data_IF_284415950110
#
_entry.id   IF_284415950110
#
_cell.length_a   1.000
_cell.length_b   1.000
_cell.length_c   1.000
_cell.angle_alpha   90.00
_cell.angle_beta   90.00
_cell.angle_gamma   90.00
#
_symmetry.space_group_name_H-M   'P 1'
#
loop_
_entity.id
_entity.type
_entity.pdbx_description
1 polymer ?
#
# COMPACT_ATOMS: atom_id res chain seq x y z
N UNK A 1 -10.14 -5.53 -14.10
CA UNK A 1 -11.71 -5.36 -13.67
C UNK A 1 -11.93 -5.73 -15.16
N UNK A 2 -11.66 -4.80 -16.17
CA UNK A 2 -11.93 -4.94 -17.41
C UNK A 2 -11.81 -5.51 -18.87
N UNK A 3 -10.75 -6.02 -18.07
CA UNK A 3 -9.81 -7.37 -19.03
C UNK A 3 -11.16 -8.46 -18.56
N UNK A 4 -11.24 -8.72 -17.79
CA UNK A 4 -12.13 -10.11 -17.37
C UNK A 4 -13.88 -9.49 -18.08
N UNK A 5 -13.95 -8.87 -17.87
CA UNK A 5 -15.18 -7.99 -18.57
C UNK A 5 -15.44 -8.50 -20.03
N UNK A 6 -14.28 -7.72 -21.21
CA UNK A 6 -14.00 -7.96 -22.60
C UNK A 6 -13.62 -9.08 -22.94
N UNK A 7 -13.59 -9.95 -21.76
CA UNK A 7 -13.37 -11.83 -22.12
C UNK A 7 -14.53 -12.53 -21.43
N UNK A 8 -15.68 -11.85 -21.36
CA UNK A 8 -16.85 -12.46 -20.82
C UNK A 8 -17.07 -13.32 -19.54
N UNK A 9 -15.87 -13.40 -18.74
CA UNK A 9 -15.43 -13.86 -17.37
C UNK A 9 -16.71 -13.66 -16.28
N UNK A 10 -16.90 -12.17 -16.62
CA UNK A 10 -17.74 -11.69 -15.40
C UNK A 10 -18.98 -11.73 -15.61
N UNK A 11 -20.22 -11.85 -15.07
CA UNK A 11 -21.27 -11.20 -14.72
C UNK A 11 -22.14 -10.29 -14.66
N UNK A 12 -22.51 -9.84 -15.28
CA UNK A 12 -23.26 -8.21 -14.92
C UNK A 12 -24.57 -8.15 -13.46
N UNK A 13 -23.68 -7.66 -12.67
CA UNK A 13 -24.71 -7.76 -11.60
C UNK A 13 -25.70 -5.99 -11.31
N UNK A 14 -25.49 -5.57 -12.27
CA UNK A 14 -26.10 -4.17 -11.96
C UNK A 14 -28.19 -4.10 -10.99
N UNK A 15 -28.50 -5.68 -11.95
CA UNK A 15 -29.70 -6.30 -10.80
C UNK A 15 -29.41 -5.77 -9.13
N UNK A 16 -28.29 -6.35 -9.09
CA UNK A 16 -28.12 -6.68 -7.02
C UNK A 16 -27.57 -5.59 -6.91
N UNK A 17 -27.18 -4.50 -7.38
CA UNK A 17 -26.76 -2.92 -7.13
C UNK A 17 -27.81 -2.15 -6.74
N UNK A 18 -29.20 -2.52 -7.85
CA UNK A 18 -30.32 -1.50 -7.84
C UNK A 18 -31.12 -2.02 -6.73
N UNK A 19 -32.07 -3.44 -6.36
CA UNK A 19 -32.38 -4.50 -5.89
C UNK A 19 -31.50 -4.28 -3.77
N UNK A 20 -30.14 -4.57 -3.98
CA UNK A 20 -29.95 -4.01 -2.67
C UNK A 20 -29.66 -2.77 -1.98
N UNK A 21 -29.94 -1.50 -2.89
CA UNK A 21 -29.35 -0.02 -2.28
C UNK A 21 -27.84 -0.05 -2.59
N UNK A 22 -27.22 -0.49 -3.35
CA UNK A 22 -26.15 -0.21 -2.96
C UNK A 22 -25.64 1.04 -3.78
N UNK A 23 -26.83 1.65 -4.59
CA UNK A 23 -26.56 3.05 -5.54
C UNK A 23 -26.13 3.58 -4.59
N UNK A 24 -26.49 3.97 -3.59
CA UNK A 24 -26.79 4.93 -2.46
C UNK A 24 -25.82 4.49 -0.64
N UNK A 25 -25.77 3.18 -0.74
CA UNK A 25 -25.03 2.66 0.47
C UNK A 25 -23.18 2.80 -0.22
N UNK A 26 -23.30 2.45 -1.06
CA UNK A 26 -21.54 1.91 -1.42
C UNK A 26 -21.23 3.37 -3.07
N UNK A 27 -21.81 4.16 -3.29
CA UNK A 27 -21.81 5.10 -4.23
C UNK A 27 -20.35 5.35 -4.59
N UNK A 28 -19.42 5.49 -3.42
CA UNK A 28 -17.92 5.46 -3.45
C UNK A 28 -17.07 4.44 -4.52
N UNK A 29 -17.83 3.30 -4.30
CA UNK A 29 -17.17 1.86 -4.70
C UNK A 29 -17.86 2.13 -6.00
N UNK A 30 -18.52 2.21 -6.61
CA UNK A 30 -19.70 2.38 -7.68
C UNK A 30 -18.39 2.60 -9.09
N UNK A 31 -17.54 3.15 -9.14
CA UNK A 31 -16.91 3.70 -10.23
C UNK A 31 -15.71 2.74 -10.63
N UNK A 32 -15.50 1.99 -9.44
CA UNK A 32 -14.11 1.18 -9.39
C UNK A 32 -14.33 0.11 -10.24
N UNK A 33 -16.32 -0.83 -10.00
CA UNK A 33 -16.44 -1.95 -10.23
C UNK A 33 -17.41 -1.58 -11.86
N UNK A 34 -17.84 -0.40 -11.73
CA UNK A 34 -18.12 -0.16 -13.61
C UNK A 34 -17.75 0.01 -14.66
N UNK A 35 -17.92 -0.87 -15.77
CA UNK A 35 -17.59 -1.01 -16.68
C UNK A 35 -18.12 -0.86 -18.27
N UNK A 36 -18.26 0.17 -18.89
CA UNK A 36 -19.48 0.35 -19.98
C UNK A 36 -20.98 0.72 -19.39
N UNK A 37 -21.24 1.29 -17.81
CA UNK A 37 -22.33 1.56 -17.26
C UNK A 37 -22.45 0.37 -16.71
N UNK A 38 -22.30 -0.90 -16.61
CA UNK A 38 -22.88 -1.62 -15.93
C UNK A 38 -22.01 -2.39 -14.71
N UNK A 39 -22.41 -2.68 -13.65
CA UNK A 39 -21.33 -3.08 -12.32
C UNK A 39 -21.51 -4.74 -13.07
N UNK A 40 -19.70 -5.18 -12.19
CA UNK A 40 -19.72 -6.20 -12.38
C UNK A 40 -18.36 -6.90 -11.15
N UNK A 41 -19.43 -6.33 -10.01
CA UNK A 41 -18.93 -6.84 -8.63
C UNK A 41 -19.64 -5.69 -7.91
N UNK A 42 -19.38 -6.72 -6.17
CA UNK A 42 -20.35 -5.77 -5.60
C UNK A 42 -18.78 -5.70 -3.86
N UNK A 43 -18.96 -4.16 -3.58
CA UNK A 43 -17.63 -4.31 -2.87
C UNK A 43 -18.15 -5.09 -1.80
N UNK A 44 -16.95 -5.83 -1.07
CA UNK A 44 -16.89 -6.60 0.35
C UNK A 44 -16.37 -5.95 1.40
N UNK A 45 -15.52 -5.11 0.78
CA UNK A 45 -14.77 -4.07 2.02
C UNK A 45 -13.62 -3.17 1.26
N UNK A 46 -13.07 -2.56 2.21
CA UNK A 46 -12.50 -1.34 1.74
C UNK A 46 -11.07 -1.31 2.96
N UNK A 47 -10.38 -1.28 1.92
CA UNK A 47 -9.30 -0.57 3.20
C UNK A 47 -8.44 0.42 2.81
N UNK A 48 -8.31 0.68 4.28
CA UNK A 48 -7.20 2.16 4.41
C UNK A 48 -5.58 1.68 4.37
N UNK A 49 -4.80 2.14 3.65
CA UNK A 49 -2.92 2.01 3.32
C UNK A 49 -3.01 3.15 4.29
N UNK A 50 -1.70 2.87 4.92
CA UNK A 50 -0.74 3.67 5.83
C UNK A 50 0.70 3.18 5.94
N UNK A 51 1.39 3.52 6.74
CA UNK A 51 2.41 3.50 7.82
C UNK A 51 1.86 3.46 8.72
N UNK A 52 2.11 2.07 9.64
CA UNK A 52 1.84 1.34 10.71
C UNK A 52 3.31 1.49 11.64
N UNK A 53 3.43 2.22 12.69
CA UNK A 53 4.83 2.45 13.47
C UNK A 53 4.26 2.14 15.39
N UNK A 54 5.04 1.16 15.86
CA UNK A 54 5.12 1.26 16.95
C UNK A 54 5.64 2.66 18.01
N UNK A 55 4.64 2.62 18.37
CA UNK A 55 4.32 4.24 19.07
C UNK A 55 5.69 3.94 20.36
N UNK A 56 6.04 2.68 21.09
CA UNK A 56 6.45 2.91 22.44
C UNK A 56 7.70 3.05 21.91
N UNK A 57 8.54 2.77 20.09
CA UNK A 57 9.29 2.72 20.34
C UNK A 57 9.91 4.67 19.24
N UNK A 58 9.23 5.04 18.73
CA UNK A 58 8.72 6.51 18.98
C UNK A 58 8.78 7.14 20.02
N UNK A 59 7.89 6.63 20.88
CA UNK A 59 8.17 7.50 22.20
C UNK A 59 9.32 7.49 22.76
N UNK A 60 9.99 6.17 22.83
CA UNK A 60 11.63 5.93 23.53
C UNK A 60 12.66 6.79 23.17
N UNK A 61 12.44 6.99 21.61
CA UNK A 61 13.59 7.51 20.94
C UNK A 61 13.54 9.06 20.62
N UNK A 62 12.22 9.43 21.02
CA UNK A 62 11.15 10.68 20.63
C UNK A 62 11.52 11.84 19.28
N UNK A 63 11.06 10.51 18.45
CA UNK A 63 10.51 10.49 17.47
C UNK A 63 9.19 10.96 17.35
N UNK A 64 8.73 11.81 16.54
CA UNK A 64 7.76 11.98 15.84
C UNK A 64 7.32 11.40 14.17
N UNK A 65 5.98 11.72 14.16
CA UNK A 65 5.48 11.30 12.89
C UNK A 65 5.88 12.45 11.64
N UNK A 66 6.86 11.46 10.69
CA UNK A 66 7.06 11.98 9.55
C UNK A 66 6.09 12.85 8.45
N UNK A 67 6.53 14.17 8.18
CA UNK A 67 5.59 14.97 7.52
C UNK A 67 5.74 14.87 6.44
N UNK A 68 7.03 14.64 5.60
CA UNK A 68 7.50 14.52 4.34
C UNK A 68 8.71 13.12 4.03
N UNK A 69 9.05 13.31 3.07
CA UNK A 69 9.92 11.93 2.78
C UNK A 69 11.53 12.05 3.02
N UNK A 70 11.94 13.75 3.14
CA UNK A 70 13.20 14.23 4.05
C UNK A 70 13.11 13.35 5.85
N UNK A 71 11.91 14.13 6.34
CA UNK A 71 11.60 13.66 7.26
C UNK A 71 11.76 11.68 8.02
N UNK A 72 10.65 11.41 6.85
CA UNK A 72 11.04 9.65 6.69
C UNK A 72 12.02 9.11 6.85
N UNK A 73 13.29 9.31 6.07
CA UNK A 73 14.34 9.13 6.13
C UNK A 73 14.82 9.26 7.21
N UNK A 74 15.16 10.34 7.57
CA UNK A 74 15.66 10.69 9.13
C UNK A 74 15.28 9.86 10.22
N UNK A 75 13.68 9.94 10.27
CA UNK A 75 13.79 8.33 11.08
C UNK A 75 13.62 7.42 11.13
N UNK A 76 13.92 6.85 9.72
CA UNK A 76 14.74 5.40 9.55
C UNK A 76 16.14 5.44 9.52
N UNK A 77 16.40 6.45 9.60
CA UNK A 77 18.57 7.07 9.62
C UNK A 77 18.37 6.53 11.53
N UNK A 78 17.47 7.12 12.06
CA UNK A 78 16.90 7.38 13.65
C UNK A 78 17.20 5.83 14.01
N UNK A 79 15.81 5.62 13.70
CA UNK A 79 15.95 3.70 14.38
C UNK A 79 16.77 2.82 14.00
N UNK A 80 17.21 2.72 12.73
CA UNK A 80 18.58 2.11 12.54
C UNK A 80 20.17 2.26 13.19
N UNK A 81 20.30 3.62 13.72
CA UNK A 81 20.90 3.94 14.39
C UNK A 81 20.74 3.12 15.97
N UNK A 82 19.47 3.13 16.32
CA UNK A 82 19.54 2.98 17.70
C UNK A 82 19.29 0.99 17.51
N UNK A 83 19.38 0.39 16.47
CA UNK A 83 19.52 -1.45 16.49
C UNK A 83 17.88 -1.86 16.20
N UNK A 84 17.31 -0.81 15.48
CA UNK A 84 15.72 -1.13 14.80
C UNK A 84 15.76 -1.04 13.66
N UNK A 85 15.25 -2.44 13.07
CA UNK A 85 14.99 -2.14 11.39
C UNK A 85 13.58 -1.32 11.06
N UNK A 86 14.36 -0.37 10.64
CA UNK A 86 13.22 0.61 10.11
C UNK A 86 11.74 0.30 9.65
N UNK A 87 12.14 -0.10 8.79
CA UNK A 87 11.11 -1.19 7.58
C UNK A 87 10.46 -2.58 7.99
N UNK A 88 9.60 -3.11 8.23
CA UNK A 88 9.25 -4.50 8.28
C UNK A 88 8.81 -4.73 6.38
N UNK A 89 8.53 -5.92 5.58
CA UNK A 89 8.12 -5.87 4.59
C UNK A 89 8.53 -7.32 4.26
N UNK A 90 7.19 -8.24 3.98
CA UNK A 90 7.78 -9.28 3.12
C UNK A 90 6.89 -9.26 1.55
N UNK A 91 8.29 -9.39 0.96
CA UNK A 91 8.49 -9.81 -0.51
C UNK A 91 7.97 -10.73 -1.39
N UNK A 92 8.25 -12.14 -0.37
CA UNK A 92 7.75 -13.10 -1.50
C UNK A 92 6.95 -13.37 -2.28
N UNK A 93 5.50 -12.65 -2.45
CA UNK A 93 4.56 -12.69 -2.96
C UNK A 93 4.87 -11.23 -4.05
N UNK A 94 5.39 -10.39 -3.92
CA UNK A 94 5.64 -9.23 -4.94
C UNK A 94 4.38 -8.02 -4.38
N UNK A 95 3.32 -8.48 -4.42
CA UNK A 95 2.05 -7.37 -4.23
C UNK A 95 2.42 -6.45 -3.01
N UNK A 96 3.12 -6.78 -1.90
CA UNK A 96 3.45 -5.86 -1.11
C UNK A 96 4.88 -4.78 -1.84
N UNK A 97 5.40 -5.09 -2.46
CA UNK A 97 6.70 -4.41 -3.14
C UNK A 97 5.78 -3.61 -3.94
N UNK A 98 4.68 -3.96 -4.63
CA UNK A 98 3.80 -3.45 -5.43
C UNK A 98 3.37 -2.11 -4.94
N UNK A 99 2.54 -2.48 -3.69
CA UNK A 99 1.91 -1.79 -2.91
C UNK A 99 3.01 -0.44 -2.68
N UNK A 100 4.13 -0.60 -2.16
CA UNK A 100 5.38 0.93 -1.96
C UNK A 100 5.10 1.16 -2.92
N UNK A 101 5.58 0.96 -4.38
CA UNK A 101 5.15 1.51 -5.64
C UNK A 101 3.76 2.31 -5.77
N UNK A 102 2.65 2.02 -5.89
CA UNK A 102 2.16 2.25 -5.72
C UNK A 102 1.50 3.76 -4.39
N UNK A 103 1.79 3.18 -3.34
CA UNK A 103 1.90 4.54 -2.32
C UNK A 103 2.64 5.40 -2.55
N UNK A 104 4.23 5.07 -3.42
CA UNK A 104 4.90 6.19 -3.18
C UNK A 104 4.59 7.37 -4.76
N UNK A 105 4.41 6.28 -6.16
CA UNK A 105 3.85 7.17 -6.71
C UNK A 105 2.70 8.01 -6.62
N UNK A 106 1.60 7.42 -5.99
CA UNK A 106 0.13 8.71 -5.60
C UNK A 106 1.02 9.92 -4.71
N UNK A 107 1.59 10.04 -3.90
CA UNK A 107 2.06 10.75 -3.14
C UNK A 107 3.13 11.86 -3.99
N UNK A 108 4.08 11.04 -4.76
CA UNK A 108 4.56 11.98 -5.79
C UNK A 108 4.12 12.54 -6.79
N UNK A 109 3.49 11.60 -7.63
CA UNK A 109 2.79 12.11 -9.10
C UNK A 109 1.13 12.44 -8.95
N UNK A 110 0.66 12.60 -7.80
CA UNK A 110 -1.04 12.06 -7.48
C UNK A 110 -1.92 11.43 -7.78
N UNK A 111 -3.11 11.19 -7.36
CA UNK A 111 -4.26 10.57 -8.09
C UNK A 111 -4.41 10.57 -9.32
N UNK A 112 -4.19 10.95 -9.97
CA UNK A 112 -5.15 11.23 -11.69
C UNK A 112 -3.60 10.54 -12.55
N UNK A 113 -2.75 10.52 -12.29
CA UNK A 113 -1.44 9.79 -12.92
C UNK A 113 -1.42 8.63 -12.54
N UNK A 114 -1.84 8.48 -11.01
CA UNK A 114 -1.32 6.94 -10.66
C UNK A 114 -2.99 5.96 -11.34
N UNK A 115 -3.94 6.76 -11.26
CA UNK A 115 -5.20 5.91 -12.00
C UNK A 115 -4.82 6.38 -13.81
N UNK A 116 -4.04 6.76 -14.03
CA UNK A 116 -3.91 6.75 -15.91
C UNK A 116 -3.10 5.58 -16.35
N UNK A 117 -1.85 5.38 -15.28
CA UNK A 117 -1.25 4.11 -15.60
C UNK A 117 -1.61 2.76 -15.30
N UNK A 118 -2.92 3.03 -13.87
CA UNK A 118 -3.15 1.83 -13.80
C UNK A 118 -3.77 1.47 -15.15
N UNK A 119 -4.85 2.51 -15.91
CA UNK A 119 -5.86 2.54 -16.69
C UNK A 119 -5.28 2.34 -18.31
N UNK A 120 -3.90 2.13 -18.18
CA UNK A 120 -3.03 1.94 -19.13
C UNK A 120 -2.75 3.06 -19.88
N UNK A 121 -3.24 4.09 -19.26
CA UNK A 121 -3.67 5.51 -20.45
C UNK A 121 -2.10 6.75 -20.35
N UNK A 122 -1.58 6.22 -19.01
CA UNK A 122 0.30 6.25 -19.18
C UNK A 122 1.44 5.50 -19.16
N UNK A 123 2.34 5.47 -19.86
CA UNK A 123 3.51 4.40 -20.03
C UNK A 123 4.13 3.65 -18.55
N UNK A 124 4.49 2.91 -18.19
CA UNK A 124 5.69 3.11 -17.63
C UNK A 124 7.03 3.48 -17.64
N UNK A 125 6.94 3.62 -18.74
CA UNK A 125 7.85 4.72 -19.39
C UNK A 125 8.55 6.01 -19.14
N UNK A 126 7.57 6.56 -18.65
CA UNK A 126 6.95 7.78 -18.09
C UNK A 126 7.73 8.50 -17.35
N UNK A 127 8.76 9.50 -17.20
CA UNK A 127 9.68 10.01 -16.95
C UNK A 127 9.24 10.25 -15.39
N UNK A 128 8.56 10.62 -14.90
CA UNK A 128 7.93 10.88 -13.82
C UNK A 128 8.04 9.79 -12.68
N UNK A 129 8.05 8.91 -13.41
CA UNK A 129 8.34 7.33 -12.45
C UNK A 129 10.27 7.31 -11.76
N UNK A 130 10.70 8.24 -12.49
CA UNK A 130 12.51 8.29 -12.15
C UNK A 130 12.12 8.73 -11.12
N UNK A 131 12.01 9.86 -10.64
CA UNK A 131 11.59 10.57 -8.91
C UNK A 131 10.95 9.14 -8.11
N UNK A 132 9.99 8.30 -8.74
CA UNK A 132 9.55 7.51 -7.66
C UNK A 132 10.64 6.21 -7.15
N UNK A 133 11.03 5.56 -8.35
CA UNK A 133 12.08 4.46 -8.18
C UNK A 133 13.47 5.13 -7.80
N UNK A 134 13.66 6.18 -8.08
CA UNK A 134 14.86 7.07 -6.94
C UNK A 134 14.91 6.98 -5.74
N UNK A 135 13.70 7.98 -5.26
CA UNK A 135 13.11 7.68 -3.96
C UNK A 135 13.28 6.17 -3.40
N UNK A 136 12.21 5.09 -3.89
CA UNK A 136 12.11 3.76 -3.53
C UNK A 136 13.91 3.46 -3.39
N UNK A 137 14.55 3.67 -4.18
CA UNK A 137 16.22 3.29 -3.95
C UNK A 137 16.86 3.63 -3.22
N UNK A 138 16.52 4.80 -2.80
CA UNK A 138 17.43 5.27 -1.37
C UNK A 138 17.15 4.93 -0.25
N UNK A 139 15.68 4.08 0.02
CA UNK A 139 15.19 3.65 1.14
C UNK A 139 16.22 2.37 1.00
N UNK A 140 16.34 1.46 0.01
CA UNK A 140 16.68 0.16 -0.20
C UNK A 140 18.21 -0.15 -0.25
N UNK A 141 18.81 0.56 -0.81
CA UNK A 141 20.71 1.17 -0.71
C UNK A 141 20.86 1.44 0.67
N UNK A 142 19.61 2.86 1.22
CA UNK A 142 20.03 2.70 2.45
C UNK A 142 19.88 1.64 4.02
N UNK A 143 19.46 0.62 3.39
CA UNK A 143 19.20 -0.88 4.31
C UNK A 143 18.51 -0.83 5.20
N UNK A 144 17.28 -0.04 4.95
CA UNK A 144 15.81 0.46 5.53
C UNK A 144 14.73 -0.79 5.83
N UNK A 145 14.91 -1.58 4.90
CA UNK A 145 14.14 -2.67 4.84
C UNK A 145 14.93 -3.78 5.80
N UNK A 146 13.80 -4.88 6.09
CA UNK A 146 14.06 -5.73 6.84
C UNK A 146 15.19 -7.03 5.62
N UNK A 147 15.77 -7.36 5.79
CA UNK A 147 17.39 -8.03 5.50
C UNK A 147 17.04 -8.88 4.21
N UNK A 148 15.84 -9.94 5.15
CA UNK A 148 15.42 -11.19 4.28
C UNK A 148 13.90 -10.99 3.90
N UNK A 149 13.80 -9.96 3.82
CA UNK A 149 11.96 -9.60 3.36
C UNK A 149 11.72 -10.93 2.30
N UNK A 150 12.77 -11.10 1.16
CA UNK A 150 12.37 -11.79 0.02
C UNK A 150 12.02 -12.96 -0.27
N UNK A 151 12.07 -13.58 1.48
CA UNK A 151 11.85 -15.21 1.52
C UNK A 151 10.51 -15.13 2.64
N UNK A 152 10.20 -13.93 2.96
CA UNK A 152 8.67 -13.69 4.02
C UNK A 152 7.70 -13.14 3.60
N UNK A 153 6.45 -13.97 3.78
CA UNK A 153 5.00 -13.77 3.46
C UNK A 153 4.85 -12.06 4.09
N UNK A 154 3.90 -11.31 3.78
CA UNK A 154 3.44 -10.18 4.40
C UNK A 154 3.02 -10.56 6.04
N UNK A 155 2.80 -11.85 6.51
CA UNK A 155 1.86 -12.06 7.70
C UNK A 155 3.06 -12.73 8.26
N UNK A 156 4.08 -13.28 8.09
CA UNK A 156 5.85 -13.52 8.66
C UNK A 156 6.37 -12.04 9.15
N UNK A 157 6.11 -11.18 8.20
CA UNK A 157 7.45 -9.93 8.23
C UNK A 157 6.26 -8.64 9.01
N UNK A 158 5.20 -9.67 9.92
CA UNK A 158 4.51 -8.77 11.05
C UNK A 158 5.15 -9.07 12.40
N UNK A 159 5.53 -10.51 12.46
CA UNK A 159 6.57 -10.79 13.31
C UNK A 159 7.60 -10.10 14.22
N UNK A 160 8.52 -9.27 13.42
CA UNK A 160 9.18 -8.55 14.00
C UNK A 160 9.12 -7.10 14.52
N UNK A 161 7.84 -6.69 14.14
CA UNK A 161 7.19 -5.20 14.58
C UNK A 161 6.65 -6.09 15.74
N UNK A 162 6.00 -7.63 15.95
CA UNK A 162 5.71 -7.33 16.96
C UNK A 162 6.52 -7.83 18.05
N UNK A 163 7.32 -8.26 17.36
CA UNK A 163 8.67 -8.72 18.84
C UNK A 163 9.73 -6.75 19.35
N UNK A 164 8.86 -5.74 18.80
CA UNK A 164 10.06 -4.73 19.06
C UNK A 164 11.03 -4.83 18.20
N UNK A 165 11.42 -5.66 17.06
CA UNK A 165 12.94 -5.58 16.19
C UNK A 165 12.12 -4.73 15.08
N UNK A 166 11.43 -4.63 14.27
CA UNK A 166 10.67 -3.43 13.07
C UNK A 166 10.27 -2.62 14.07
N UNK A 167 10.28 -1.14 13.68
CA UNK A 167 8.93 -0.09 13.91
C UNK A 167 8.16 0.23 13.28
N UNK A 168 8.43 0.01 11.67
CA UNK A 168 6.96 0.48 10.77
C UNK A 168 6.85 -0.21 9.66
N UNK A 169 5.54 -0.53 9.39
CA UNK A 169 4.71 -1.19 8.30
C UNK A 169 4.41 -0.50 7.16
N UNK A 170 4.70 -0.39 6.39
CA UNK A 170 3.27 -0.13 5.29
C UNK A 170 2.25 -0.92 4.71
N UNK A 171 1.10 -1.12 4.82
CA UNK A 171 0.22 -2.20 5.12
C UNK A 171 -1.35 -1.49 4.79
N UNK A 172 -2.23 -2.45 4.56
CA UNK A 172 -3.46 -2.17 4.86
C UNK A 172 -4.42 -2.40 5.90
N UNK A 173 -5.01 -1.96 6.89
CA UNK A 173 -5.55 -1.80 7.96
C UNK A 173 -5.93 -3.34 8.26
N UNK A 174 -6.28 -4.17 7.26
CA UNK A 174 -6.25 -5.18 7.80
C UNK A 174 -4.90 -6.27 8.55
N UNK A 175 -4.32 -5.34 8.54
CA UNK A 175 -2.94 -5.67 9.48
C UNK A 175 -3.32 -5.63 10.65
N UNK A 176 -4.34 -4.71 11.36
CA UNK A 176 -4.19 -4.19 12.72
C UNK A 176 -4.82 -5.37 13.93
N UNK A 177 -5.49 -6.42 13.26
CA UNK A 177 -5.73 -7.79 14.27
C UNK A 177 -4.95 -8.50 14.32
N UNK A 178 -3.65 -8.03 13.89
CA UNK A 178 -2.10 -9.18 14.20
C UNK A 178 -1.48 -8.23 15.52
N UNK A 179 -2.15 -6.97 15.68
CA UNK A 179 -1.06 -6.72 17.20
C UNK A 179 -1.71 -6.48 17.89
N UNK A 180 -3.06 -7.07 18.20
CA UNK A 180 -4.10 -7.01 19.09
C UNK A 180 -3.72 -8.23 20.14
N UNK A 181 -2.83 -9.29 19.64
CA UNK A 181 -2.96 -10.44 20.85
C UNK A 181 -1.42 -10.58 21.25
#
# INVERSE_FOLDING_TARGET
MKFFVDQGLLEDVSDVWESAGFNDSMAASKGSLTVDGKQYGVPYAYYQWGVYYRKDIFDQLGLNEPRDFEEFKWVCAMLKKNGYTPITIGTKYLWTAAAWFDYMNMRINGYNFHMDLMAGNASYEDPRLDDVFDKWAELSNAGYYLEDHASLSWQEAITPMINGEAAMYLMGNFVVPFFEH
#
